data_IF_213340839938
#
_entry.id   IF_213340839938
#
_cell.length_a   1.000
_cell.length_b   1.000
_cell.length_c   1.000
_cell.angle_alpha   90.00
_cell.angle_beta   90.00
_cell.angle_gamma   90.00
#
_symmetry.space_group_name_H-M   'P 1'
#
loop_
_entity.id
_entity.type
_entity.pdbx_description
1 polymer ?
#
# COMPACT_ATOMS: atom_id res chain seq x y z
N UNK A 1 -28.11 -70.34 4.15
CA UNK A 1 -28.26 -70.66 5.63
C UNK A 1 -28.38 -69.38 6.40
N UNK A 2 -29.40 -69.10 6.95
CA UNK A 2 -30.12 -69.56 8.21
C UNK A 2 -29.22 -68.69 9.22
N UNK A 3 -29.39 -68.09 9.70
CA UNK A 3 -30.83 -67.58 10.83
C UNK A 3 -29.52 -67.21 12.13
N UNK A 4 -30.32 -66.21 13.00
CA UNK A 4 -31.40 -65.75 13.59
C UNK A 4 -31.21 -64.09 13.95
N UNK A 5 -32.08 -63.16 14.26
CA UNK A 5 -33.06 -63.35 14.58
C UNK A 5 -32.94 -63.20 16.38
N UNK A 6 -33.37 -61.95 16.80
CA UNK A 6 -33.82 -61.44 17.68
C UNK A 6 -33.89 -60.21 17.42
N UNK A 7 -34.47 -59.19 17.28
CA UNK A 7 -36.35 -58.61 17.55
C UNK A 7 -36.96 -58.71 18.94
N UNK A 8 -37.48 -57.32 19.11
CA UNK A 8 -38.81 -56.73 18.97
C UNK A 8 -39.23 -56.09 20.23
N UNK A 9 -39.11 -54.95 20.41
CA UNK A 9 -40.47 -54.29 19.78
C UNK A 9 -40.72 -53.10 20.32
N UNK A 10 -41.24 -51.92 19.25
CA UNK A 10 -42.40 -51.65 18.78
C UNK A 10 -43.32 -50.55 20.14
N UNK A 11 -43.81 -49.37 19.90
CA UNK A 11 -44.70 -49.34 18.97
C UNK A 11 -45.25 -47.45 18.89
N UNK A 12 -45.81 -46.86 18.37
CA UNK A 12 -46.51 -46.97 17.04
C UNK A 12 -47.25 -46.04 16.75
N UNK A 13 -47.61 -45.70 15.73
CA UNK A 13 -48.70 -44.83 15.34
C UNK A 13 -48.90 -43.48 15.40
N UNK A 14 -48.98 -42.41 14.74
CA UNK A 14 -49.95 -41.58 13.97
C UNK A 14 -49.07 -40.77 12.87
N UNK A 15 -49.06 -41.39 11.80
CA UNK A 15 -49.97 -41.42 10.93
C UNK A 15 -50.44 -39.87 10.54
N UNK A 16 -49.80 -39.23 9.48
CA UNK A 16 -50.86 -38.48 8.24
C UNK A 16 -52.22 -38.44 8.19
N UNK A 17 -52.55 -37.30 8.91
CA UNK A 17 -54.13 -36.56 8.57
C UNK A 17 -54.12 -35.08 9.04
N UNK A 18 -53.49 -33.98 8.59
CA UNK A 18 -53.69 -32.65 8.63
C UNK A 18 -53.09 -32.14 7.38
N UNK A 19 -53.31 -32.65 6.32
CA UNK A 19 -53.48 -31.72 4.96
C UNK A 19 -54.74 -31.66 5.02
N UNK A 20 -55.44 -30.39 5.23
CA UNK A 20 -56.71 -29.67 4.94
C UNK A 20 -56.68 -29.06 5.91
N UNK A 21 -56.57 -27.33 6.01
CA UNK A 21 -57.25 -26.23 6.93
C UNK A 21 -56.20 -25.47 7.32
N UNK A 22 -55.21 -24.89 6.75
CA UNK A 22 -54.77 -23.51 6.59
C UNK A 22 -54.29 -23.06 4.95
N UNK A 23 -55.26 -23.06 4.04
CA UNK A 23 -55.59 -22.17 3.09
C UNK A 23 -55.89 -20.93 3.44
N UNK A 24 -55.52 -20.12 4.61
CA UNK A 24 -55.23 -18.62 4.95
C UNK A 24 -54.57 -17.83 3.46
N UNK A 25 -55.18 -17.97 2.31
CA UNK A 25 -54.85 -16.84 2.07
C UNK A 25 -53.18 -15.76 2.39
N UNK A 26 -52.17 -16.16 1.31
CA UNK A 26 -50.86 -15.73 1.21
C UNK A 26 -51.14 -14.52 0.45
N UNK A 27 -52.01 -13.68 0.79
CA UNK A 27 -52.28 -12.31 0.05
C UNK A 27 -51.04 -11.46 -0.10
N UNK A 28 -50.00 -11.58 -1.06
CA UNK A 28 -49.19 -10.99 -1.24
C UNK A 28 -50.05 -9.36 -1.22
N UNK A 29 -49.56 -8.92 0.47
CA UNK A 29 -50.38 -7.37 0.70
C UNK A 29 -48.99 -6.70 -0.06
N UNK A 30 -49.76 -5.78 -1.10
CA UNK A 30 -49.16 -4.82 -1.10
C UNK A 30 -48.87 -3.81 -0.82
N UNK A 31 -48.34 -3.03 0.46
CA UNK A 31 -47.89 -2.66 1.51
C UNK A 31 -48.44 -1.14 1.18
N UNK A 32 -49.80 -1.09 1.70
CA UNK A 32 -50.49 0.14 1.56
C UNK A 32 -50.56 1.26 2.47
N UNK A 33 -49.60 2.12 2.10
CA UNK A 33 -49.69 3.45 3.05
C UNK A 33 -49.48 3.97 3.99
N UNK A 34 -49.68 3.02 4.66
CA UNK A 34 -49.85 3.54 6.35
C UNK A 34 -49.26 2.39 7.38
N UNK A 35 -48.88 1.03 6.78
CA UNK A 35 -48.02 0.32 7.82
C UNK A 35 -46.83 0.53 7.82
N UNK A 36 -46.37 0.92 7.21
CA UNK A 36 -44.94 1.41 7.01
C UNK A 36 -43.97 2.20 8.42
N UNK A 37 -44.75 3.18 8.32
CA UNK A 37 -44.45 3.80 9.63
C UNK A 37 -45.15 3.37 11.09
N UNK A 38 -45.61 2.89 10.81
CA UNK A 38 -46.04 1.83 12.16
C UNK A 38 -45.26 0.14 12.18
N UNK A 39 -44.75 -0.28 11.14
CA UNK A 39 -43.66 -1.12 11.38
C UNK A 39 -42.36 -1.02 11.97
N UNK A 40 -41.90 0.51 11.61
CA UNK A 40 -41.28 1.07 11.88
C UNK A 40 -40.97 1.64 13.62
N UNK A 41 -42.04 2.20 14.09
CA UNK A 41 -42.27 2.25 15.22
C UNK A 41 -42.33 1.39 16.31
N UNK A 42 -43.00 0.31 15.29
CA UNK A 42 -42.53 -1.16 16.28
C UNK A 42 -41.75 -2.24 16.58
N UNK A 43 -40.64 -2.06 15.27
CA UNK A 43 -38.99 -1.96 15.23
C UNK A 43 -38.37 -0.76 16.63
N UNK A 44 -38.46 0.38 16.58
CA UNK A 44 -38.53 0.94 17.22
C UNK A 44 -38.80 0.54 19.21
N UNK A 45 -39.80 0.61 18.81
CA UNK A 45 -39.79 0.14 20.62
C UNK A 45 -39.65 -1.46 21.01
N UNK A 46 -39.28 -1.92 20.09
CA UNK A 46 -39.09 -3.58 20.39
C UNK A 46 -39.74 -4.19 20.10
N UNK A 47 -40.88 -4.33 19.66
CA UNK A 47 -42.39 -4.84 18.98
C UNK A 47 -42.08 -6.27 18.10
N UNK A 48 -40.96 -5.67 16.98
CA UNK A 48 -40.39 -6.79 16.39
C UNK A 48 -38.85 -6.51 16.24
N UNK A 49 -38.24 -7.53 16.10
CA UNK A 49 -36.88 -7.46 16.35
C UNK A 49 -36.01 -6.70 14.80
N UNK A 50 -36.87 -7.17 13.62
CA UNK A 50 -36.00 -7.01 12.49
C UNK A 50 -37.38 -6.15 11.19
N UNK A 51 -37.09 -5.69 10.70
CA UNK A 51 -37.95 -5.03 9.53
C UNK A 51 -37.09 -5.19 7.80
N UNK A 52 -37.70 -6.10 7.56
CA UNK A 52 -37.55 -6.17 5.76
C UNK A 52 -37.86 -4.89 5.13
N UNK A 53 -37.23 -4.49 3.88
CA UNK A 53 -37.17 -3.50 3.16
C UNK A 53 -38.05 -3.91 1.88
N UNK A 54 -39.38 -3.46 1.69
CA UNK A 54 -39.59 -3.21 0.31
C UNK A 54 -40.67 -1.38 -0.48
N UNK A 55 -39.19 -1.69 -1.11
CA UNK A 55 -39.93 -0.36 -1.81
C UNK A 55 -39.65 -0.80 -3.52
N UNK A 56 -40.39 0.01 -4.21
CA UNK A 56 -40.77 -0.11 -5.97
C UNK A 56 -39.52 0.28 -6.76
N UNK A 57 -39.20 0.05 -7.30
CA UNK A 57 -37.97 0.59 -8.22
C UNK A 57 -36.32 0.91 -7.44
N UNK A 58 -35.79 1.94 -7.95
CA UNK A 58 -34.63 1.88 -7.41
C UNK A 58 -34.37 3.09 -6.33
N UNK A 59 -33.69 3.30 -5.25
CA UNK A 59 -33.56 4.16 -4.36
C UNK A 59 -32.66 5.39 -5.16
N UNK A 60 -33.28 6.38 -4.79
CA UNK A 60 -32.21 7.55 -5.55
C UNK A 60 -31.23 7.72 -5.18
N UNK A 61 -30.24 8.72 -5.35
CA UNK A 61 -28.85 8.75 -4.75
C UNK A 61 -28.48 10.24 -4.86
N UNK A 62 -28.25 11.02 -4.06
CA UNK A 62 -27.70 12.13 -3.66
C UNK A 62 -26.06 12.25 -4.26
N UNK A 63 -25.49 12.90 -4.84
CA UNK A 63 -23.66 13.30 -4.76
C UNK A 63 -23.81 14.63 -4.95
N UNK A 64 -22.62 14.97 -4.46
CA UNK A 64 -22.60 16.31 -4.14
C UNK A 64 -20.95 16.68 -5.34
N UNK A 65 -20.90 17.61 -5.81
CA UNK A 65 -20.05 18.01 -6.66
C UNK A 65 -18.75 18.85 -5.67
N UNK A 66 -17.86 18.15 -5.15
CA UNK A 66 -17.14 19.37 -4.50
C UNK A 66 -15.41 18.75 -5.03
N UNK A 67 -14.25 19.73 -4.96
CA UNK A 67 -13.51 19.34 -5.59
C UNK A 67 -12.24 18.14 -4.89
N UNK A 68 -12.34 16.80 -5.63
CA UNK A 68 -11.40 15.68 -4.97
C UNK A 68 -12.21 15.00 -4.69
N UNK A 69 -13.92 15.23 -5.27
CA UNK A 69 -14.99 14.10 -5.15
C UNK A 69 -15.45 13.24 -6.39
N UNK A 70 -14.28 13.97 -7.59
CA UNK A 70 -14.66 13.85 -8.50
C UNK A 70 -14.32 11.93 -8.99
N UNK A 71 -13.65 11.27 -8.53
CA UNK A 71 -13.31 9.60 -8.64
C UNK A 71 -14.17 8.91 -8.01
N UNK A 72 -14.30 9.55 -6.20
CA UNK A 72 -15.49 8.83 -5.68
C UNK A 72 -16.74 9.24 -6.51
N UNK A 73 -17.74 10.33 -7.31
CA UNK A 73 -18.93 10.49 -7.58
C UNK A 73 -18.64 9.41 -9.13
N UNK A 74 -17.82 9.02 -9.76
CA UNK A 74 -17.61 8.49 -10.91
C UNK A 74 -17.54 7.12 -10.57
N UNK A 75 -17.30 6.65 -9.42
CA UNK A 75 -16.76 5.26 -8.94
C UNK A 75 -18.19 4.57 -8.61
N UNK A 76 -19.06 5.71 -7.73
CA UNK A 76 -20.08 5.18 -6.95
C UNK A 76 -21.25 5.10 -8.29
N UNK A 77 -21.22 5.72 -9.53
CA UNK A 77 -22.57 6.09 -10.39
C UNK A 77 -22.02 4.71 -11.47
N UNK A 78 -20.75 4.20 -11.43
CA UNK A 78 -20.78 3.19 -12.36
C UNK A 78 -20.86 1.96 -11.62
N UNK A 79 -21.10 1.83 -9.99
CA UNK A 79 -21.83 0.64 -9.40
C UNK A 79 -23.29 0.36 -9.58
N UNK A 80 -23.69 2.07 -9.61
CA UNK A 80 -25.64 1.61 -9.80
C UNK A 80 -25.61 1.83 -10.93
N UNK A 81 -25.39 2.10 -12.17
CA UNK A 81 -25.16 1.57 -13.61
C UNK A 81 -25.51 -0.32 -13.70
N UNK A 82 -24.34 -0.74 -13.09
CA UNK A 82 -24.37 -2.02 -13.15
C UNK A 82 -25.42 -2.66 -12.23
N UNK A 83 -25.29 -2.14 -11.05
CA UNK A 83 -26.45 -2.62 -9.87
C UNK A 83 -27.53 -1.87 -9.37
N UNK A 84 -28.40 -1.40 -9.87
CA UNK A 84 -29.20 -0.60 -9.55
C UNK A 84 -29.44 -0.86 -8.18
N UNK A 85 -30.12 0.38 -7.27
CA UNK A 85 -30.49 0.14 -5.47
C UNK A 85 -31.84 -0.53 -5.37
N UNK A 86 -31.80 -1.64 -5.35
CA UNK A 86 -33.03 -2.08 -5.09
C UNK A 86 -33.34 -2.56 -3.41
N UNK A 87 -34.57 -2.87 -2.76
CA UNK A 87 -34.67 -2.90 -1.20
C UNK A 87 -33.99 -4.39 -1.27
N UNK A 88 -33.96 -5.41 -2.02
CA UNK A 88 -33.45 -6.86 -1.41
C UNK A 88 -31.80 -6.80 -1.49
N UNK A 89 -30.88 -5.54 -2.39
CA UNK A 89 -29.76 -5.60 -1.46
C UNK A 89 -29.50 -5.35 -0.34
N UNK A 90 -30.37 -4.75 0.52
CA UNK A 90 -30.08 -4.44 1.80
C UNK A 90 -30.63 -5.87 2.75
N UNK A 91 -30.18 -5.84 3.78
CA UNK A 91 -30.25 -6.15 5.48
C UNK A 91 -31.10 -6.01 5.70
N UNK A 92 -32.35 -6.88 6.39
CA UNK A 92 -33.02 -6.31 7.33
C UNK A 92 -32.46 -5.42 8.07
N UNK A 93 -33.44 -3.96 8.17
CA UNK A 93 -33.44 -3.51 9.53
C UNK A 93 -33.30 -3.69 11.02
N UNK A 94 -32.54 -3.14 11.97
CA UNK A 94 -32.61 -3.34 13.45
C UNK A 94 -32.96 -2.32 14.15
N UNK A 95 -33.67 -2.10 15.42
CA UNK A 95 -33.34 -0.96 15.51
C UNK A 95 -32.34 0.26 15.61
N UNK A 96 -31.32 0.00 15.83
CA UNK A 96 -29.82 0.57 15.40
C UNK A 96 -29.87 1.28 14.41
N UNK A 97 -30.70 1.33 13.18
CA UNK A 97 -30.70 1.22 11.71
C UNK A 97 -31.30 2.58 11.87
N UNK A 98 -32.44 2.98 12.65
CA UNK A 98 -33.33 3.85 12.97
C UNK A 98 -33.09 5.24 13.84
N UNK A 99 -32.59 6.18 12.80
CA UNK A 99 -32.19 7.35 12.92
C UNK A 99 -32.93 8.38 13.74
N UNK A 100 -34.08 8.53 12.82
CA UNK A 100 -34.82 10.03 13.22
C UNK A 100 -36.02 9.45 12.36
N UNK A 101 -37.10 9.67 13.29
CA UNK A 101 -38.61 9.93 12.57
C UNK A 101 -39.50 11.13 12.92
N UNK A 102 -39.05 11.99 11.27
CA UNK A 102 -39.52 13.30 11.52
C UNK A 102 -40.61 13.42 11.47
N UNK A 103 -41.21 14.84 11.40
CA UNK A 103 -42.96 14.98 11.37
C UNK A 103 -43.16 14.95 9.63
N UNK A 104 -42.36 14.22 8.09
CA UNK A 104 -42.30 14.30 7.05
C UNK A 104 -41.75 13.19 6.73
N UNK A 105 -40.45 12.86 7.16
CA UNK A 105 -39.64 11.45 6.69
C UNK A 105 -38.95 10.46 8.01
N UNK A 106 -39.03 9.67 7.23
CA UNK A 106 -38.19 8.26 8.40
C UNK A 106 -36.55 8.68 8.08
N UNK A 107 -35.74 8.55 8.74
CA UNK A 107 -34.01 8.59 8.57
C UNK A 107 -33.68 7.39 8.64
N UNK A 108 -33.09 6.56 7.76
CA UNK A 108 -32.68 4.88 8.68
C UNK A 108 -30.84 4.68 7.69
N UNK A 109 -30.63 4.26 8.41
CA UNK A 109 -29.05 3.03 8.09
C UNK A 109 -29.19 2.08 7.40
N UNK A 110 -28.90 2.26 5.75
CA UNK A 110 -29.31 0.86 4.61
C UNK A 110 -27.85 0.29 4.70
N UNK A 111 -28.15 -0.87 5.47
CA UNK A 111 -26.65 -1.75 5.59
C UNK A 111 -26.85 -2.76 4.06
N UNK A 112 -25.71 -2.91 3.00
CA UNK A 112 -25.73 -3.87 2.13
C UNK A 112 -25.58 -4.95 2.30
N UNK A 113 -26.26 -6.02 1.82
CA UNK A 113 -25.45 -7.60 2.87
C UNK A 113 -24.63 -7.95 2.13
N UNK A 114 -23.86 -7.23 1.78
CA UNK A 114 -22.40 -7.22 1.30
C UNK A 114 -21.42 -7.19 2.64
N UNK A 115 -22.16 -6.50 3.61
CA UNK A 115 -21.74 -6.11 5.16
C UNK A 115 -20.76 -4.09 4.90
N UNK A 116 -20.22 -3.90 3.93
CA UNK A 116 -19.08 -3.09 4.26
C UNK A 116 -19.72 -1.59 4.14
N UNK A 117 -21.14 -1.49 2.45
CA UNK A 117 -21.46 -0.68 2.38
C UNK A 117 -22.53 0.16 3.28
N UNK A 118 -22.57 1.64 3.76
CA UNK A 118 -23.83 1.80 4.52
C UNK A 118 -24.36 3.15 3.85
N UNK A 119 -25.39 3.06 4.09
CA UNK A 119 -26.39 4.11 3.30
C UNK A 119 -27.08 5.25 4.26
N UNK A 120 -27.09 5.96 4.52
CA UNK A 120 -28.28 7.08 4.84
C UNK A 120 -29.56 6.93 3.94
N UNK A 121 -30.63 6.76 4.32
CA UNK A 121 -31.79 6.44 3.21
C UNK A 121 -32.97 7.20 4.12
N UNK A 122 -33.68 8.23 3.01
CA UNK A 122 -35.11 8.86 3.32
C UNK A 122 -36.32 8.23 2.93
N UNK A 123 -37.04 8.01 3.90
CA UNK A 123 -38.52 7.69 3.18
C UNK A 123 -39.45 8.29 3.83
N UNK A 124 -40.56 8.29 2.81
CA UNK A 124 -42.08 9.15 3.57
C UNK A 124 -42.33 7.88 3.97
N UNK A 125 -43.48 8.15 4.88
CA UNK A 125 -44.37 7.12 5.72
C UNK A 125 -44.96 6.45 5.23
N UNK A 126 -44.92 6.47 3.52
CA UNK A 126 -45.38 5.17 3.42
C UNK A 126 -44.90 4.55 2.64
N UNK A 127 -43.29 4.43 2.86
CA UNK A 127 -41.59 3.56 2.80
C UNK A 127 -41.49 4.20 1.63
N UNK A 128 -41.87 4.95 0.29
CA UNK A 128 -41.36 5.18 -0.65
C UNK A 128 -39.94 6.22 -0.57
N UNK A 129 -39.13 5.82 -1.00
CA UNK A 129 -37.54 6.28 -1.27
C UNK A 129 -37.25 7.78 -2.06
N UNK A 130 -37.20 8.79 -0.79
CA UNK A 130 -36.67 10.00 -1.12
C UNK A 130 -35.40 10.16 -1.74
N UNK A 131 -34.42 10.04 -0.82
CA UNK A 131 -32.68 9.96 -1.45
C UNK A 131 -32.42 8.84 -0.66
N UNK A 132 -31.31 8.71 -1.27
CA UNK A 132 -29.67 8.31 -0.26
C UNK A 132 -28.66 8.35 -0.85
N UNK A 133 -27.91 8.99 0.71
CA UNK A 133 -26.44 9.16 0.74
C UNK A 133 -25.42 7.63 1.16
N UNK A 134 -23.83 7.58 0.43
CA UNK A 134 -23.36 6.49 0.87
C UNK A 134 -22.65 7.53 1.62
N UNK A 135 -22.81 6.85 2.98
CA UNK A 135 -22.16 7.55 4.20
C UNK A 135 -20.47 6.74 4.33
N UNK A 136 -20.39 5.57 4.09
CA UNK A 136 -19.37 4.39 3.92
C UNK A 136 -19.63 3.46 3.03
N UNK A 137 -17.57 3.39 3.06
CA UNK A 137 -17.64 2.52 1.77
C UNK A 137 -16.05 2.57 2.05
N UNK A 138 -15.39 1.36 1.45
CA UNK A 138 -14.02 0.71 1.18
C UNK A 138 -14.11 1.01 -0.12
N UNK A 139 -13.37 1.44 -0.40
CA UNK A 139 -12.51 1.53 -2.11
C UNK A 139 -10.93 2.17 -1.84
N UNK A 140 -10.21 0.78 -2.69
CA UNK A 140 -8.88 0.94 -2.73
C UNK A 140 -9.00 0.59 -3.94
N UNK A 141 -8.00 1.32 -5.33
CA UNK A 141 -7.25 0.36 -6.52
C UNK A 141 -5.72 0.87 -6.28
N UNK A 142 -4.69 -0.37 -6.09
CA UNK A 142 -3.59 0.06 -6.34
C UNK A 142 -2.83 1.35 -5.74
N UNK A 143 -3.19 2.40 -6.29
CA UNK A 143 -2.00 3.52 -5.79
C UNK A 143 -3.10 4.49 -5.00
N UNK A 144 -4.63 4.29 -4.99
CA UNK A 144 -5.17 5.29 -4.56
C UNK A 144 -6.38 4.83 -3.98
N UNK A 145 -6.21 5.14 -2.40
CA UNK A 145 -7.56 4.31 -1.24
C UNK A 145 -8.47 5.58 -1.16
N UNK A 146 -9.65 5.02 -1.43
CA UNK A 146 -11.10 6.01 -0.67
C UNK A 146 -11.78 5.49 -0.01
N UNK A 147 -12.03 6.32 1.32
CA UNK A 147 -12.53 5.77 2.69
C UNK A 147 -13.70 6.87 3.27
N UNK A 148 -14.57 6.31 3.13
CA UNK A 148 -15.63 7.26 4.33
C UNK A 148 -16.00 6.71 5.56
N UNK A 149 -15.63 7.57 6.54
CA UNK A 149 -15.45 6.91 7.89
C UNK A 149 -15.70 8.31 8.86
N UNK A 150 -16.20 8.15 10.32
CA UNK A 150 -15.99 8.85 11.46
C UNK A 150 -14.89 8.81 12.24
N UNK A 151 -14.28 7.26 12.25
CA UNK A 151 -13.29 6.93 12.93
C UNK A 151 -13.07 5.38 12.35
N UNK A 152 -12.11 4.50 12.92
CA UNK A 152 -11.24 3.04 12.90
C UNK A 152 -12.67 2.68 12.86
N UNK A 153 -13.05 2.54 13.86
CA UNK A 153 -14.68 1.86 14.66
C UNK A 153 -15.85 2.43 14.43
N UNK A 154 -15.96 3.51 14.04
CA UNK A 154 -17.19 4.30 13.79
C UNK A 154 -17.58 4.46 12.05
N UNK A 155 -18.11 4.30 11.54
CA UNK A 155 -18.51 4.97 9.51
C UNK A 155 -18.89 5.81 9.77
N UNK A 156 -19.86 6.83 10.91
CA UNK A 156 -20.31 8.05 10.83
C UNK A 156 -20.34 7.90 12.27
N UNK A 157 -20.97 9.34 12.77
CA UNK A 157 -21.22 10.05 13.67
C UNK A 157 -22.45 10.75 13.42
N UNK A 158 -23.66 10.24 14.17
CA UNK A 158 -24.93 11.50 14.23
C UNK A 158 -24.99 12.30 15.05
N UNK A 159 -25.00 13.26 15.38
CA UNK A 159 -25.15 14.48 16.47
C UNK A 159 -26.76 15.18 16.42
N UNK A 160 -27.63 14.92 17.09
CA UNK A 160 -28.74 15.07 17.28
C UNK A 160 -29.11 16.22 17.88
N UNK A 161 -27.81 17.17 18.29
CA UNK A 161 -28.02 18.58 18.92
C UNK A 161 -27.90 19.85 17.62
N UNK A 162 -27.79 18.72 16.44
CA UNK A 162 -27.30 20.56 15.20
C UNK A 162 -28.19 19.46 14.07
N UNK A 163 -28.86 18.33 14.47
CA UNK A 163 -29.08 17.70 13.12
C UNK A 163 -28.36 16.76 12.09
N UNK A 164 -27.60 16.63 12.12
CA UNK A 164 -26.22 16.44 11.21
C UNK A 164 -25.45 15.05 11.03
N UNK A 165 -25.30 14.55 10.14
CA UNK A 165 -23.71 13.23 10.36
C UNK A 165 -22.59 13.88 9.74
N UNK A 166 -21.49 13.56 10.83
CA UNK A 166 -20.36 13.59 11.08
C UNK A 166 -19.45 13.03 9.99
N UNK A 167 -18.72 12.75 9.48
CA UNK A 167 -17.76 11.94 8.49
C UNK A 167 -16.66 12.71 7.84
N UNK A 168 -15.47 11.94 7.79
CA UNK A 168 -14.43 11.58 6.92
C UNK A 168 -14.39 11.44 6.01
N UNK A 169 -13.61 11.99 5.29
CA UNK A 169 -13.51 11.12 3.63
C UNK A 169 -11.91 11.47 3.76
N UNK A 170 -11.28 10.19 3.30
CA UNK A 170 -10.03 9.87 4.09
C UNK A 170 -9.60 9.50 2.43
N UNK A 171 -8.59 9.99 1.67
CA UNK A 171 -7.55 10.02 0.30
C UNK A 171 -6.48 9.39 0.43
N UNK A 172 -5.95 8.16 0.51
CA UNK A 172 -4.66 7.66 0.74
C UNK A 172 -4.51 7.52 -1.64
N UNK A 173 -3.28 8.62 -1.61
CA UNK A 173 -2.81 8.13 -2.41
C UNK A 173 -0.91 7.66 -2.52
N UNK A 174 -0.62 7.64 -3.13
CA UNK A 174 1.22 8.09 -3.48
C UNK A 174 1.18 9.35 -4.15
N UNK A 175 2.44 10.11 -3.71
CA UNK A 175 2.70 11.45 -4.69
C UNK A 175 2.72 11.35 -6.07
N UNK A 176 2.80 11.58 -7.09
CA UNK A 176 2.86 11.91 -8.35
C UNK A 176 4.19 10.92 -8.91
N UNK A 177 4.93 10.18 -10.14
CA UNK A 177 5.81 9.76 -10.42
C UNK A 177 7.17 10.86 -10.04
N UNK A 178 8.34 10.46 -9.07
CA UNK A 178 9.87 11.04 -8.96
C UNK A 178 10.09 11.94 -9.57
N UNK A 179 10.39 13.27 -9.02
CA UNK A 179 11.02 14.51 -9.77
C UNK A 179 12.10 14.90 -8.45
N UNK A 180 12.69 15.75 -9.33
CA UNK A 180 13.77 16.45 -8.44
C UNK A 180 13.69 17.26 -7.55
N UNK A 181 12.48 17.72 -7.20
CA UNK A 181 11.72 18.19 -6.28
C UNK A 181 11.22 17.20 -5.10
N UNK A 182 10.73 16.21 -5.79
CA UNK A 182 9.83 15.07 -4.79
C UNK A 182 10.56 13.95 -5.05
N UNK A 183 11.67 13.90 -5.38
CA UNK A 183 12.72 12.61 -5.40
C UNK A 183 11.86 10.91 -4.61
N UNK A 184 10.98 10.81 -3.75
CA UNK A 184 10.22 9.85 -3.54
C UNK A 184 9.24 9.48 -3.89
N UNK A 185 8.41 8.36 -3.72
CA UNK A 185 6.70 8.45 -4.18
C UNK A 185 6.61 8.53 -2.26
N UNK A 186 5.96 9.47 -2.06
CA UNK A 186 5.72 9.41 -0.86
C UNK A 186 4.01 8.97 -0.42
N UNK A 187 3.43 8.19 0.64
CA UNK A 187 2.57 8.03 0.56
C UNK A 187 1.40 9.29 1.28
N UNK A 188 0.65 10.07 0.38
CA UNK A 188 -0.57 11.24 1.15
C UNK A 188 -1.67 10.51 1.43
N UNK A 189 -1.45 11.02 2.51
CA UNK A 189 -3.11 10.95 2.98
C UNK A 189 -3.99 11.98 3.39
N UNK A 190 -4.97 12.69 2.76
CA UNK A 190 -5.57 13.33 3.05
C UNK A 190 -7.23 13.38 3.86
N UNK A 191 -7.17 14.32 4.69
CA UNK A 191 -8.44 13.98 5.20
C UNK A 191 -9.21 15.35 5.49
N UNK A 192 -10.39 14.94 4.98
CA UNK A 192 -11.57 16.11 4.79
C UNK A 192 -12.82 15.61 5.88
N UNK A 193 -13.45 16.68 6.60
CA UNK A 193 -14.14 16.70 7.38
C UNK A 193 -15.81 16.81 7.09
N UNK A 194 -16.82 16.43 7.03
CA UNK A 194 -18.12 16.76 6.23
C UNK A 194 -19.31 16.68 7.24
N UNK A 195 -20.05 17.81 7.07
CA UNK A 195 -21.41 17.36 7.69
C UNK A 195 -22.68 17.45 6.73
N UNK A 196 -23.28 16.73 6.96
CA UNK A 196 -24.47 16.27 5.89
C UNK A 196 -25.34 16.09 6.96
N UNK A 197 -26.73 17.34 6.74
CA UNK A 197 -27.82 17.13 7.23
C UNK A 197 -28.86 17.03 6.47
N UNK A 198 -30.52 16.74 7.32
CA UNK A 198 -31.66 16.56 6.34
C UNK A 198 -32.71 17.34 6.30
N UNK A 199 -33.02 17.80 5.44
CA UNK A 199 -34.25 18.81 5.78
C UNK A 199 -35.11 18.13 5.90
N UNK A 200 -36.75 19.37 6.20
CA UNK A 200 -37.29 18.49 6.51
C UNK A 200 -38.56 17.57 5.27
N UNK A 201 -38.27 18.13 4.21
CA UNK A 201 -38.23 17.70 3.06
C UNK A 201 -37.83 15.82 2.84
N UNK A 202 -36.94 15.20 3.80
CA UNK A 202 -35.71 14.31 3.40
C UNK A 202 -34.96 14.46 2.23
N UNK A 203 -34.80 15.47 2.17
CA UNK A 203 -33.56 15.79 1.12
C UNK A 203 -32.18 16.10 2.04
N UNK A 204 -31.40 15.54 1.43
CA UNK A 204 -29.44 15.72 2.05
C UNK A 204 -29.00 17.11 1.30
N UNK A 205 -28.67 17.84 2.38
CA UNK A 205 -27.92 19.02 2.22
C UNK A 205 -26.68 19.11 2.65
N UNK A 206 -25.65 19.32 2.05
CA UNK A 206 -24.23 19.51 2.84
C UNK A 206 -24.22 21.41 3.82
N UNK A 207 -23.88 20.79 4.92
CA UNK A 207 -23.77 22.04 5.31
C UNK A 207 -22.55 22.49 6.18
N UNK A 208 -21.32 21.49 5.90
CA UNK A 208 -20.29 21.93 6.19
C UNK A 208 -19.15 20.92 5.15
N UNK A 209 -18.48 21.29 3.97
CA UNK A 209 -17.14 20.39 3.64
C UNK A 209 -16.18 21.17 4.13
N UNK A 210 -14.87 20.47 4.48
CA UNK A 210 -13.78 21.09 4.66
C UNK A 210 -12.94 21.07 2.93
N UNK A 211 -12.82 22.70 2.78
CA UNK A 211 -12.42 22.67 1.18
C UNK A 211 -10.73 22.11 1.27
N UNK A 212 -9.88 22.07 1.79
CA UNK A 212 -8.33 21.68 1.75
C UNK A 212 -8.13 20.47 3.31
N UNK A 213 -8.31 19.35 2.34
CA UNK A 213 -8.04 18.70 3.43
C UNK A 213 -6.81 18.78 4.44
N UNK A 214 -6.56 18.50 5.49
CA UNK A 214 -5.48 17.95 6.45
C UNK A 214 -4.63 16.92 5.64
N UNK A 215 -3.35 17.27 5.52
CA UNK A 215 -2.43 16.23 5.40
C UNK A 215 -1.58 15.52 6.47
N UNK A 216 -2.48 14.42 6.90
CA UNK A 216 -2.08 13.88 8.13
C UNK A 216 -0.44 13.03 8.18
N UNK A 217 -0.14 12.90 6.90
CA UNK A 217 1.45 12.35 7.19
C UNK A 217 2.19 13.14 5.42
N UNK A 218 2.60 13.97 5.59
CA UNK A 218 4.05 14.49 4.94
C UNK A 218 5.11 14.15 5.65
N UNK A 219 6.39 13.59 5.45
CA UNK A 219 7.40 13.62 5.83
C UNK A 219 7.99 15.27 5.97
N UNK A 220 8.59 15.46 7.14
CA UNK A 220 8.93 17.03 7.00
C UNK A 220 9.51 17.99 5.69
N UNK A 221 9.17 19.10 5.50
CA UNK A 221 9.76 19.82 4.38
C UNK A 221 11.03 19.49 3.77
N UNK A 222 10.63 18.15 2.88
CA UNK A 222 12.36 17.82 2.18
C UNK A 222 12.83 19.03 1.08
N UNK A 223 13.73 19.42 1.99
CA UNK A 223 14.93 20.60 1.52
C UNK A 223 15.96 19.32 0.11
N UNK A 224 15.31 19.37 -0.84
CA UNK A 224 16.43 18.88 -2.01
C UNK A 224 18.14 19.24 -1.87
N UNK A 225 18.84 18.08 -2.15
CA UNK A 225 20.37 18.77 -2.42
C UNK A 225 20.69 17.36 -3.13
N UNK A 226 20.74 18.29 -4.41
CA UNK A 226 21.01 17.13 -5.48
C UNK A 226 22.92 16.97 -5.79
N UNK A 227 23.06 16.06 -6.05
CA UNK A 227 24.00 15.59 -6.07
C UNK A 227 24.27 14.67 -7.45
N UNK A 228 25.83 14.81 -8.50
CA UNK A 228 25.69 14.63 -9.57
C UNK A 228 26.92 13.65 -10.34
N UNK A 229 26.79 12.78 -11.28
CA UNK A 229 27.53 12.10 -11.74
C UNK A 229 27.18 12.45 -13.17
N UNK A 230 28.23 13.47 -14.13
CA UNK A 230 28.52 13.34 -15.20
C UNK A 230 29.26 12.85 -16.25
N UNK A 231 28.64 12.00 -17.39
CA UNK A 231 29.68 11.23 -18.64
C UNK A 231 29.67 12.46 -19.56
N UNK A 232 30.17 12.35 -20.73
CA UNK A 232 30.32 13.30 -21.77
C UNK A 232 28.75 13.32 -22.42
N UNK A 233 28.10 11.66 -22.39
CA UNK A 233 26.95 11.51 -22.91
C UNK A 233 25.60 11.35 -21.92
N UNK A 234 25.58 11.43 -20.70
CA UNK A 234 24.77 10.75 -19.69
C UNK A 234 24.98 11.52 -18.74
N UNK A 235 24.01 12.40 -17.79
CA UNK A 235 24.16 13.03 -16.07
C UNK A 235 23.46 11.61 -15.67
N UNK A 236 23.71 11.61 -14.35
CA UNK A 236 23.08 10.86 -13.22
C UNK A 236 22.73 11.52 -12.22
N UNK A 237 21.71 11.64 -12.15
CA UNK A 237 21.50 12.57 -10.62
C UNK A 237 20.88 11.89 -9.89
N UNK A 238 21.41 12.23 -8.24
CA UNK A 238 20.98 11.48 -6.90
C UNK A 238 20.13 12.84 -6.21
N UNK A 239 18.92 12.71 -5.28
CA UNK A 239 18.29 13.65 -4.54
C UNK A 239 18.82 13.20 -3.25
N UNK A 240 18.85 13.97 -2.43
CA UNK A 240 19.31 13.80 -0.67
C UNK A 240 18.40 15.54 -0.01
N UNK A 241 18.57 14.84 1.16
CA UNK A 241 17.66 15.81 1.78
C UNK A 241 18.75 16.60 2.25
N UNK A 242 18.43 17.94 2.50
CA UNK A 242 19.90 18.60 2.76
C UNK A 242 19.54 19.05 4.74
N UNK A 243 18.48 18.71 5.01
CA UNK A 243 18.30 18.67 6.19
C UNK A 243 19.11 16.76 6.98
N UNK A 244 19.35 16.41 6.23
CA UNK A 244 20.05 15.17 7.09
C UNK A 244 21.10 14.24 6.17
N UNK A 245 22.40 15.13 6.40
CA UNK A 245 23.16 15.03 5.39
C UNK A 245 24.30 13.70 5.77
N UNK A 246 23.87 13.39 7.04
CA UNK A 246 24.41 11.88 7.09
C UNK A 246 24.10 10.91 6.57
N UNK A 247 22.70 10.53 5.84
CA UNK A 247 22.18 9.81 4.76
C UNK A 247 22.37 9.99 3.53
N UNK A 248 23.46 11.63 2.92
CA UNK A 248 24.07 11.19 1.62
C UNK A 248 24.72 9.94 1.35
N UNK A 249 24.69 9.57 0.10
CA UNK A 249 25.10 8.51 -0.32
C UNK A 249 27.16 8.51 -0.61
N UNK A 250 26.44 10.05 -1.56
CA UNK A 250 28.08 10.94 -2.12
C UNK A 250 27.50 12.33 -1.53
N UNK A 251 28.48 13.23 -1.55
CA UNK A 251 28.80 14.60 -0.91
C UNK A 251 29.56 15.35 -2.75
N UNK A 252 29.95 14.69 -2.93
CA UNK A 252 30.57 15.34 -4.27
C UNK A 252 30.36 15.50 -5.99
N UNK A 253 29.98 16.24 -6.49
CA UNK A 253 29.60 16.29 -8.41
C UNK A 253 31.16 15.24 -8.70
N UNK A 254 30.93 14.43 -9.65
CA UNK A 254 31.63 14.21 -10.18
C UNK A 254 31.73 14.23 -11.65
N UNK A 255 32.72 14.33 -12.28
CA UNK A 255 33.01 14.37 -13.69
C UNK A 255 34.23 13.28 -14.15
N UNK A 256 33.42 12.40 -15.04
CA UNK A 256 34.08 11.25 -15.66
C UNK A 256 34.90 11.86 -16.90
N UNK A 257 34.82 13.17 -17.17
CA UNK A 257 35.76 13.67 -18.37
C UNK A 257 36.35 15.14 -18.10
N UNK A 258 37.02 15.13 -18.87
CA UNK A 258 38.64 15.93 -18.59
C UNK A 258 39.06 16.58 -19.71
N UNK A 259 39.63 17.64 -20.44
CA UNK A 259 40.44 17.74 -21.95
C UNK A 259 41.44 16.78 -22.46
N UNK A 260 41.55 15.55 -21.57
CA UNK A 260 42.20 14.63 -22.00
C UNK A 260 42.18 13.40 -21.85
N UNK A 261 40.54 13.02 -20.87
CA UNK A 261 40.51 11.67 -20.41
C UNK A 261 39.45 11.58 -20.09
N UNK A 262 38.20 10.91 -20.58
CA UNK A 262 36.84 10.42 -20.29
C UNK A 262 37.00 8.87 -20.07
N UNK A 263 36.36 8.57 -19.08
CA UNK A 263 35.89 7.53 -17.89
C UNK A 263 34.80 6.96 -18.41
N UNK A 264 34.65 5.36 -18.70
CA UNK A 264 33.10 4.69 -19.05
C UNK A 264 32.97 4.74 -17.16
N UNK A 265 33.92 4.49 -16.42
CA UNK A 265 33.57 3.77 -15.11
C UNK A 265 33.81 5.14 -14.03
N UNK A 266 33.22 5.17 -12.83
CA UNK A 266 33.48 5.86 -11.84
C UNK A 266 33.30 5.10 -10.40
N UNK A 267 34.36 5.28 -9.15
CA UNK A 267 33.76 4.45 -8.30
C UNK A 267 33.69 5.51 -6.78
N UNK A 268 32.29 5.00 -6.51
CA UNK A 268 31.95 5.83 -5.34
C UNK A 268 32.30 5.56 -3.89
N UNK A 269 32.79 5.59 -2.96
CA UNK A 269 33.21 4.84 -1.87
C UNK A 269 31.95 5.44 -1.08
N UNK A 270 31.44 4.57 -0.29
CA UNK A 270 29.85 5.07 0.38
C UNK A 270 30.76 4.32 1.97
N UNK A 271 30.44 5.36 2.41
CA UNK A 271 30.24 5.12 4.26
C UNK A 271 29.85 3.71 5.11
N UNK A 272 30.28 3.95 6.65
CA UNK A 272 29.25 2.46 6.61
C UNK A 272 28.24 3.04 6.98
N UNK A 273 26.88 2.11 6.80
CA UNK A 273 25.79 1.65 6.85
C UNK A 273 24.82 2.95 6.15
N UNK A 274 25.64 3.46 4.90
CA UNK A 274 24.77 3.98 3.62
C UNK A 274 23.97 3.54 2.91
N UNK A 275 22.25 3.82 2.99
CA UNK A 275 21.55 3.16 2.29
C UNK A 275 21.58 3.10 0.62
N UNK A 276 22.08 2.49 0.66
CA UNK A 276 22.28 2.46 -0.83
C UNK A 276 21.39 1.86 -2.08
N UNK A 277 20.65 1.12 -1.49
CA UNK A 277 19.33 0.57 -2.02
C UNK A 277 18.29 1.09 -1.54
N UNK A 278 17.23 0.77 -2.65
CA UNK A 278 15.61 1.58 -3.02
C UNK A 278 15.49 3.15 -2.96
N UNK A 279 17.29 4.12 -3.48
CA UNK A 279 17.24 4.97 -3.90
C UNK A 279 16.93 5.28 -5.41
N UNK A 280 16.17 6.39 -5.46
CA UNK A 280 15.71 6.93 -6.94
C UNK A 280 17.29 7.94 -7.44
N UNK A 281 17.51 7.51 -8.35
CA UNK A 281 18.19 7.99 -9.61
C UNK A 281 17.56 8.50 -10.78
N UNK A 282 17.74 9.89 -11.31
CA UNK A 282 17.28 10.61 -12.53
C UNK A 282 18.43 10.55 -13.63
N UNK A 283 18.33 10.60 -14.55
CA UNK A 283 18.81 10.37 -15.61
C UNK A 283 18.82 11.35 -17.03
N UNK A 284 20.10 11.86 -17.30
CA UNK A 284 19.57 13.02 -18.07
C UNK A 284 20.54 12.98 -19.64
N UNK A 285 19.99 12.63 -20.55
CA UNK A 285 21.38 12.43 -21.68
C UNK A 285 21.38 13.49 -22.23
N UNK A 286 22.39 13.64 -22.76
CA UNK A 286 23.17 14.70 -23.98
C UNK A 286 22.54 14.33 -25.34
N UNK A 287 22.13 15.52 -26.15
CA UNK A 287 21.61 15.61 -27.47
C UNK A 287 21.68 14.23 -28.57
N UNK A 288 21.08 14.05 -29.20
CA UNK A 288 21.68 12.51 -29.98
C UNK A 288 21.63 11.15 -29.19
N UNK A 289 21.68 11.30 -27.43
CA UNK A 289 21.61 10.23 -26.99
C UNK A 289 20.34 9.27 -26.29
N UNK A 290 20.26 8.30 -26.50
CA UNK A 290 18.86 7.74 -25.37
C UNK A 290 19.57 6.79 -24.90
N UNK A 291 18.63 6.89 -23.69
CA UNK A 291 18.88 4.92 -22.79
C UNK A 291 17.98 3.92 -23.16
N UNK A 292 18.98 2.96 -23.37
CA UNK A 292 18.42 1.51 -24.09
C UNK A 292 17.83 0.82 -22.86
N UNK A 293 18.99 0.82 -21.27
CA UNK A 293 18.85 -0.29 -20.72
C UNK A 293 19.35 0.21 -19.16
N UNK A 294 19.15 -0.31 -18.00
CA UNK A 294 19.66 0.28 -16.73
C UNK A 294 19.61 -0.94 -15.58
N UNK A 295 20.83 -1.38 -15.97
CA UNK A 295 20.58 -2.82 -15.16
C UNK A 295 22.17 -2.64 -13.73
N UNK A 296 21.74 -3.51 -12.91
CA UNK A 296 22.62 -3.52 -11.37
C UNK A 296 22.87 -4.84 -11.45
N UNK A 297 23.83 -4.92 -10.64
CA UNK A 297 24.41 -6.34 -10.21
C UNK A 297 25.49 -5.89 -8.80
N UNK A 298 25.56 -6.90 -8.07
CA UNK A 298 26.57 -6.50 -6.74
C UNK A 298 27.57 -7.66 -6.64
N UNK A 299 28.68 -7.58 -5.80
CA UNK A 299 29.56 -8.36 -5.86
C UNK A 299 30.04 -8.81 -4.36
N UNK A 300 30.47 -9.83 -4.06
CA UNK A 300 30.59 -10.41 -2.42
C UNK A 300 31.99 -10.85 -2.39
N UNK A 301 32.49 -10.52 -0.89
CA UNK A 301 33.71 -10.90 -0.86
C UNK A 301 33.60 -11.40 0.25
N UNK A 302 34.83 -11.91 0.70
CA UNK A 302 35.56 -12.77 1.98
C UNK A 302 36.01 -11.81 2.98
N UNK A 303 35.59 -11.64 3.84
CA UNK A 303 36.22 -10.77 5.28
C UNK A 303 36.41 -11.60 6.25
N UNK A 304 37.41 -11.42 7.28
CA UNK A 304 37.54 -11.68 8.49
C UNK A 304 37.59 -10.72 9.74
N UNK A 305 36.84 -10.23 10.00
CA UNK A 305 36.40 -9.21 11.65
C UNK A 305 37.19 -9.81 12.19
N UNK A 306 38.42 -8.32 12.64
CA UNK A 306 38.96 -8.61 14.53
C UNK A 306 38.56 -7.37 15.09
N UNK A 307 38.82 -7.16 16.33
CA UNK A 307 38.85 -6.07 17.21
C UNK A 307 39.54 -4.77 17.16
N UNK A 308 38.74 -3.87 16.28
CA UNK A 308 38.62 -2.41 15.83
C UNK A 308 40.06 -3.23 14.46
N UNK A 309 39.91 -4.46 13.89
CA UNK A 309 40.62 -4.63 12.46
C UNK A 309 39.70 -5.44 11.71
N UNK A 310 40.01 -5.29 10.36
CA UNK A 310 39.28 -6.11 9.36
C UNK A 310 40.46 -6.72 8.13
N UNK A 311 40.31 -7.76 8.10
CA UNK A 311 41.31 -8.34 6.37
C UNK A 311 40.03 -8.98 5.24
N UNK A 312 40.08 -8.13 4.56
CA UNK A 312 39.51 -8.03 2.89
C UNK A 312 40.05 -9.44 1.84
N UNK A 313 39.48 -10.53 1.66
CA UNK A 313 40.52 -11.13 0.31
C UNK A 313 40.07 -10.07 -0.91
N UNK A 314 40.12 -9.33 -1.07
CA UNK A 314 39.87 -8.59 -2.08
C UNK A 314 40.35 -9.31 -3.41
N UNK A 315 41.61 -10.02 -3.91
CA UNK A 315 42.26 -10.17 -5.28
C UNK A 315 41.75 -11.70 -4.77
N UNK A 316 41.00 -12.28 -4.43
CA UNK A 316 40.95 -13.95 -4.10
C UNK A 316 39.99 -14.16 -5.01
N UNK A 317 38.70 -14.71 -4.60
CA UNK A 317 37.82 -15.00 -4.83
C UNK A 317 36.48 -14.06 -4.62
N UNK A 318 35.69 -13.94 -5.84
CA UNK A 318 34.50 -12.75 -5.87
C UNK A 318 33.63 -13.80 -6.54
N UNK A 319 32.15 -13.43 -5.42
CA UNK A 319 30.85 -13.52 -6.29
C UNK A 319 30.60 -12.82 -7.18
N UNK A 320 29.64 -12.69 -8.26
CA UNK A 320 29.24 -12.15 -9.47
C UNK A 320 27.79 -12.29 -9.68
N UNK A 321 26.94 -11.35 -8.82
CA UNK A 321 25.77 -11.85 -9.51
C UNK A 321 25.25 -11.45 -11.02
N UNK A 322 24.35 -12.32 -11.36
CA UNK A 322 23.62 -11.72 -12.79
C UNK A 322 23.15 -10.18 -12.83
N UNK A 323 23.27 -9.49 -14.13
CA UNK A 323 22.50 -8.51 -14.30
C UNK A 323 21.17 -8.69 -14.01
N UNK A 324 20.53 -7.40 -13.17
CA UNK A 324 19.33 -7.39 -13.09
C UNK A 324 18.61 -5.85 -13.52
N UNK A 325 17.71 -6.28 -14.38
CA UNK A 325 16.86 -5.23 -14.72
C UNK A 325 16.44 -3.96 -13.77
N UNK A 326 16.86 -3.00 -13.51
CA UNK A 326 16.35 -1.98 -12.99
C UNK A 326 15.02 -1.03 -13.16
N UNK A 327 14.89 -1.22 -15.21
CA UNK A 327 13.14 -0.58 -14.97
C UNK A 327 13.78 0.97 -15.15
N UNK A 328 14.19 1.35 -16.13
CA UNK A 328 14.32 3.02 -16.80
C UNK A 328 12.73 3.20 -17.45
N UNK A 329 12.14 4.49 -17.02
CA UNK A 329 11.00 4.38 -17.36
C UNK A 329 10.60 6.56 -17.19
N UNK A 330 10.45 7.26 -17.41
CA UNK A 330 10.09 8.43 -17.03
C UNK A 330 11.23 9.08 -16.59
N UNK A 331 12.87 8.63 -17.58
CA UNK A 331 13.77 9.72 -17.05
C UNK A 331 14.62 9.46 -15.44
N UNK A 332 14.29 8.06 -14.97
CA UNK A 332 14.30 7.69 -14.06
C UNK A 332 14.26 5.74 -13.46
N UNK A 333 15.54 5.85 -12.16
CA UNK A 333 15.52 3.88 -11.97
C UNK A 333 15.60 4.07 -10.21
N UNK A 334 15.17 3.18 -10.04
CA UNK A 334 15.45 3.02 -8.29
C UNK A 334 16.25 1.56 -8.19
N UNK A 335 17.04 1.47 -7.46
CA UNK A 335 17.98 0.92 -7.04
C UNK A 335 17.83 -0.46 -6.34
N UNK A 336 17.29 -1.76 -6.74
CA UNK A 336 16.87 -2.82 -5.87
C UNK A 336 17.63 -3.29 -4.73
N UNK A 337 17.18 -3.71 -3.33
CA UNK A 337 18.02 -4.23 -2.47
C UNK A 337 18.38 -6.13 -2.82
N UNK A 338 18.97 -6.12 -2.01
CA UNK A 338 19.41 -7.81 -2.09
C UNK A 338 18.94 -8.45 -0.95
N UNK A 339 18.63 -9.59 -0.57
CA UNK A 339 18.48 -10.59 0.49
C UNK A 339 19.66 -10.86 0.74
N UNK A 340 19.46 -11.15 2.55
CA UNK A 340 20.58 -11.93 3.44
C UNK A 340 21.04 -13.15 2.51
N UNK A 341 19.90 -14.03 2.05
CA UNK A 341 20.10 -15.24 1.08
C UNK A 341 21.27 -14.91 -0.49
N UNK A 342 21.32 -13.72 -1.10
CA UNK A 342 21.93 -13.80 -2.03
C UNK A 342 23.39 -12.43 -1.53
N UNK A 343 23.20 -12.04 -0.45
CA UNK A 343 24.40 -11.49 0.06
C UNK A 343 25.49 -12.85 0.83
N UNK A 344 25.01 -13.53 1.14
CA UNK A 344 25.75 -14.85 1.76
C UNK A 344 26.42 -15.79 0.50
N UNK A 345 25.78 -15.63 -0.91
CA UNK A 345 26.51 -16.29 -1.97
C UNK A 345 27.76 -16.21 -2.23
N UNK A 346 28.79 -17.17 -2.53
CA UNK A 346 30.20 -17.12 -2.55
C UNK A 346 30.38 -18.16 -3.30
N UNK A 347 31.63 -18.20 -4.39
CA UNK A 347 32.15 -19.60 -4.97
C UNK A 347 32.45 -20.29 -3.97
N UNK A 348 32.16 -21.91 -4.53
CA UNK A 348 33.21 -23.01 -3.41
C UNK A 348 34.46 -22.66 -3.45
N UNK A 349 35.17 -23.12 -2.51
CA UNK A 349 36.51 -23.42 -2.11
C UNK A 349 36.66 -24.54 -1.02
N UNK A 350 38.23 -24.53 -0.96
CA UNK A 350 38.46 -25.47 -0.31
C UNK A 350 39.28 -25.13 1.39
N UNK A 351 39.77 -25.50 2.53
CA UNK A 351 40.34 -25.03 3.17
C UNK A 351 41.76 -24.56 3.09
N UNK A 352 42.61 -25.60 1.71
CA UNK A 352 44.23 -24.99 1.52
C UNK A 352 44.18 -23.86 0.70
N UNK A 353 43.52 -23.64 0.01
CA UNK A 353 43.44 -22.81 -1.18
C UNK A 353 42.81 -21.20 0.07
N UNK A 354 41.61 -21.47 0.93
CA UNK A 354 41.57 -20.46 2.04
C UNK A 354 42.53 -20.00 2.82
N UNK A 355 43.25 -21.12 3.24
CA UNK A 355 44.96 -20.69 3.99
C UNK A 355 46.09 -19.98 3.30
N UNK A 356 46.10 -20.80 1.87
CA UNK A 356 47.03 -19.78 0.54
C UNK A 356 46.49 -17.84 0.87
N UNK A 357 44.83 -17.83 0.81
CA UNK A 357 44.55 -16.19 0.08
C UNK A 357 44.69 -15.73 1.58
N UNK A 358 44.05 -16.35 2.77
CA UNK A 358 44.21 -15.47 3.83
C UNK A 358 45.47 -15.40 4.72
N UNK A 359 46.55 -16.02 4.50
CA UNK A 359 48.21 -15.74 5.02
C UNK A 359 48.90 -14.85 3.90
N UNK A 360 48.58 -14.70 1.96
CA UNK A 360 48.91 -13.41 1.38
C UNK A 360 48.10 -12.40 1.25
N UNK A 361 46.97 -11.90 2.17
CA UNK A 361 46.03 -10.45 2.39
C UNK A 361 46.11 -10.45 3.56
N UNK A 362 46.54 -11.30 4.69
CA UNK A 362 46.12 -10.73 5.76
C UNK A 362 47.82 -11.06 6.78
N UNK A 363 48.42 -11.81 6.35
CA UNK A 363 49.84 -12.67 6.74
C UNK A 363 49.65 -14.19 7.64
N UNK A 364 50.49 -14.71 8.22
CA UNK A 364 50.04 -15.77 8.63
C UNK A 364 49.03 -16.38 9.96
N UNK A 365 48.08 -17.01 9.72
CA UNK A 365 47.21 -17.53 10.79
C UNK A 365 47.58 -17.55 11.66
N UNK A 366 47.41 -16.93 13.09
CA UNK A 366 47.90 -17.04 14.34
C UNK A 366 47.73 -18.13 15.32
N UNK A 367 48.50 -19.57 15.29
CA UNK A 367 47.18 -20.76 16.04
C UNK A 367 47.78 -20.28 17.42
N UNK A 368 46.34 -19.55 17.97
CA UNK A 368 46.01 -19.18 19.35
C UNK A 368 45.59 -20.07 19.97
N UNK A 369 46.33 -21.09 20.47
CA UNK A 369 46.07 -22.37 21.75
C UNK A 369 46.62 -21.86 23.41
N UNK A 370 47.61 -21.09 22.93
CA UNK A 370 48.15 -20.35 23.93
C UNK A 370 48.97 -18.72 23.54
N UNK A 371 47.55 -18.07 24.35
CA UNK A 371 48.04 -16.39 24.95
C UNK A 371 47.63 -15.78 25.00
N UNK A 372 46.71 -15.46 26.12
CA UNK A 372 45.99 -14.23 26.43
C UNK A 372 45.98 -13.24 25.74
N UNK A 373 45.51 -12.54 24.66
CA UNK A 373 45.77 -10.93 24.10
C UNK A 373 44.67 -10.39 24.13
N UNK A 374 44.00 -9.38 24.91
CA UNK A 374 42.57 -9.09 24.74
C UNK A 374 42.69 -7.90 23.26
N UNK A 375 43.17 -8.57 21.95
CA UNK A 375 42.52 -8.05 20.52
C UNK A 375 42.52 -9.15 19.94
N UNK A 376 40.74 -9.07 19.35
CA UNK A 376 40.66 -10.44 18.47
C UNK A 376 41.32 -9.81 16.69
N UNK A 377 42.35 -10.91 16.49
CA UNK A 377 42.60 -10.26 15.38
C UNK A 377 41.71 -11.26 14.55
N UNK A 378 41.86 -10.68 12.66
CA UNK A 378 41.63 -11.12 12.19
C UNK A 378 42.05 -13.18 12.21
N UNK A 379 40.40 -14.01 12.05
CA UNK A 379 41.09 -14.99 12.62
C UNK A 379 40.24 -15.78 11.23
N UNK A 380 40.75 -16.53 10.23
CA UNK A 380 40.84 -17.84 9.17
C UNK A 380 39.52 -18.43 9.98
N UNK A 381 39.31 -19.07 10.85
CA UNK A 381 37.63 -19.94 11.43
C UNK A 381 36.91 -19.44 11.24
N UNK A 382 37.14 -17.98 11.43
CA UNK A 382 35.67 -17.09 11.18
C UNK A 382 35.18 -16.02 10.22
N UNK A 383 35.01 -16.90 8.74
CA UNK A 383 35.19 -15.74 7.47
C UNK A 383 34.07 -15.44 7.56
N UNK A 384 33.20 -14.40 7.13
CA UNK A 384 32.43 -13.71 6.90
C UNK A 384 31.90 -13.24 5.04
N UNK A 385 30.85 -14.16 4.76
CA UNK A 385 30.68 -13.04 2.97
C UNK A 385 30.04 -11.72 3.33
N UNK A 386 30.83 -10.50 2.89
CA UNK A 386 29.90 -9.46 2.83
C UNK A 386 29.83 -8.81 1.60
N UNK A 387 28.64 -8.03 1.26
CA UNK A 387 28.58 -7.15 -0.06
C UNK A 387 29.53 -6.23 -0.38
N UNK A 388 30.23 -6.10 -1.10
CA UNK A 388 31.74 -5.27 -1.06
C UNK A 388 31.34 -4.05 -2.34
N UNK A 389 30.80 -4.26 -3.49
CA UNK A 389 30.03 -3.65 -4.36
C UNK A 389 28.78 -3.76 -4.87
N UNK A 390 28.26 -2.52 -5.32
CA UNK A 390 26.72 -2.35 -6.07
C UNK A 390 26.91 -1.85 -7.54
N UNK A 391 27.05 -2.13 -8.69
CA UNK A 391 27.62 -1.74 -9.49
C UNK A 391 26.05 -1.54 -10.49
N UNK A 392 25.68 -0.51 -10.93
CA UNK A 392 24.72 -0.09 -11.86
C UNK A 392 25.87 0.39 -13.16
N UNK A 393 24.91 0.03 -14.57
CA UNK A 393 25.22 -0.17 -15.83
C UNK A 393 24.35 0.74 -16.19
N UNK A 394 24.79 1.68 -16.93
CA UNK A 394 23.69 2.59 -17.77
C UNK A 394 24.20 2.07 -19.73
N UNK A 395 23.38 1.50 -19.90
CA UNK A 395 23.35 1.27 -21.90
C UNK A 395 22.76 2.21 -22.16
N UNK A 396 23.46 2.94 -23.46
CA UNK A 396 23.10 4.04 -24.16
C UNK A 396 23.06 3.43 -25.69
N UNK A 397 22.39 4.27 -26.62
CA UNK A 397 22.39 4.36 -27.76
C UNK A 397 22.95 5.85 -28.49
N UNK A 398 24.11 6.24 -28.87
CA UNK A 398 24.52 7.16 -29.45
C UNK A 398 25.16 7.15 -31.08
N UNK A 399 25.41 8.75 -31.19
CA UNK A 399 25.99 8.06 -33.23
C UNK A 399 26.81 7.35 -33.60
N UNK A 400 27.89 6.94 -32.36
CA UNK A 400 28.75 6.06 -32.82
C UNK A 400 28.07 4.71 -32.64
N UNK A 401 27.07 4.04 -31.57
CA UNK A 401 26.36 3.05 -31.31
C UNK A 401 26.04 2.57 -29.94
N UNK A 402 26.45 1.78 -29.66
CA UNK A 402 25.77 1.52 -27.84
C UNK A 402 27.08 1.35 -27.26
N UNK A 403 26.87 2.52 -26.16
CA UNK A 403 27.62 3.13 -24.99
C UNK A 403 27.64 2.48 -23.76
N UNK A 404 28.31 1.92 -22.95
CA UNK A 404 27.91 1.57 -21.57
C UNK A 404 28.76 2.48 -20.12
N UNK A 405 27.93 3.01 -19.29
CA UNK A 405 28.35 3.60 -18.27
C UNK A 405 28.38 2.93 -17.04
N UNK A 406 28.97 3.47 -16.39
CA UNK A 406 29.22 2.15 -14.91
C UNK A 406 29.51 3.39 -13.62
N UNK A 407 28.31 3.10 -12.98
CA UNK A 407 28.73 3.34 -11.44
C UNK A 407 28.73 2.59 -10.37
N UNK A 408 29.87 2.26 -9.81
CA UNK A 408 30.13 1.64 -8.87
C UNK A 408 30.06 2.27 -7.15
N UNK A 409 29.23 2.12 -6.54
CA UNK A 409 28.79 2.02 -4.94
C UNK A 409 30.47 0.98 -4.45
N UNK A 410 31.00 1.29 -4.07
CA UNK A 410 32.46 0.90 -3.22
C UNK A 410 31.17 1.13 -1.52
N UNK A 411 31.35 -0.59 -1.29
CA UNK A 411 30.59 -0.44 0.31
C UNK A 411 31.65 -0.71 1.44
N UNK A 412 31.68 0.29 2.43
CA UNK A 412 32.59 0.62 3.35
C UNK A 412 31.84 -0.55 4.43
N UNK A 413 32.95 -1.85 4.44
CA UNK A 413 33.15 -2.75 5.46
C UNK A 413 33.52 -2.40 6.78
N UNK A 414 32.76 -2.22 7.86
CA UNK A 414 33.62 -1.62 8.96
C UNK A 414 32.69 -2.41 10.12
N UNK A 415 32.83 -2.87 11.15
CA UNK A 415 32.55 -3.64 12.13
C UNK A 415 31.22 -3.01 13.28
#
# INVERSE_FOLDING_TARGET
MITFIHRLVFSSHLTLYIVMGCAHLMNGQEVKTAEFIAAVQQLQSGEIDSLSLSFGGSLPIKQFQFEGWEYFNRHELKGIERDPLSASKFRPLVKEDIVQINDSCIVLILTKKSGWKKRIGTFNYSGDPIQSFLIHDHYGYLYEKNFRSFSFTEPFRYNATINCFEFYQVIYGYEPIPSLESPTQDPIYLQSYHQLSITAAGEFQMVFSENAPDILFSRDAYAPKTHKVEYEDVSIIYVSNQNLPGLELWTKTHTTFSDMESHDSIVIPLSYGAIWHDQFFFVDTAVEYSIVNISQYHENVMVFPGDGTMCTLENWKRYRSSWEDLGYKNGFFRTKYYTASELSLFPNYDNDELYSAFSEACGEPINNRTENIGVATPDIDNPKIVLHQVVVRITIEGPKGIEMKYLVFQIANSC
#
